data_IF_484804128947
#
_entry.id   IF_484804128947
#
_cell.length_a   1.000
_cell.length_b   1.000
_cell.length_c   1.000
_cell.angle_alpha   90.00
_cell.angle_beta   90.00
_cell.angle_gamma   90.00
#
_symmetry.space_group_name_H-M   'P 1'
#
loop_
_entity.id
_entity.type
_entity.pdbx_description
1 polymer ?
#
# COMPACT_ATOMS: atom_id res chain seq x y z
N UNK A 1 -7.77 4.55 -15.10
CA UNK A 1 -8.30 4.71 -13.46
C UNK A 1 -7.08 5.00 -13.13
N UNK A 2 -5.93 3.85 -13.48
CA UNK A 2 -4.28 4.30 -12.25
C UNK A 2 -3.77 5.65 -12.58
N UNK A 3 -3.55 5.90 -13.67
CA UNK A 3 -3.00 7.10 -14.52
C UNK A 3 -3.71 8.28 -13.43
N UNK A 4 -5.08 8.12 -13.44
CA UNK A 4 -5.76 9.53 -12.54
C UNK A 4 -5.43 9.95 -11.11
N UNK A 5 -5.09 8.15 -10.24
CA UNK A 5 -4.77 7.78 -8.99
C UNK A 5 -2.98 8.33 -8.70
N UNK A 6 -1.99 8.20 -9.70
CA UNK A 6 -1.16 8.36 -9.44
C UNK A 6 -0.71 9.73 -9.10
N UNK A 7 -1.24 10.75 -10.06
CA UNK A 7 -0.43 11.95 -9.91
C UNK A 7 -1.01 12.49 -8.39
N UNK A 8 -2.41 12.20 -8.14
CA UNK A 8 -3.04 13.12 -7.12
C UNK A 8 -2.27 12.03 -5.75
N UNK A 9 -1.70 11.10 -6.13
CA UNK A 9 -1.44 9.90 -4.58
C UNK A 9 -0.21 10.69 -4.64
N UNK A 10 0.74 10.74 -5.14
CA UNK A 10 2.07 11.23 -4.90
C UNK A 10 2.24 12.65 -4.40
N UNK A 11 1.36 13.58 -4.99
CA UNK A 11 1.11 14.82 -4.09
C UNK A 11 0.86 14.53 -2.95
N UNK A 12 -0.33 13.91 -2.32
CA UNK A 12 -0.64 13.70 -1.18
C UNK A 12 0.14 12.95 -0.28
N UNK A 13 0.68 11.80 -0.72
CA UNK A 13 2.06 11.55 0.02
C UNK A 13 2.67 12.55 0.44
N UNK A 14 3.46 13.08 -0.52
CA UNK A 14 4.52 14.43 -0.03
C UNK A 14 4.17 15.32 0.70
N UNK A 15 2.45 16.06 0.64
CA UNK A 15 1.82 16.91 1.82
C UNK A 15 1.90 15.87 2.81
N UNK A 16 1.52 14.70 3.25
CA UNK A 16 1.35 14.03 4.66
C UNK A 16 2.46 14.03 5.06
N UNK A 17 3.25 13.68 4.54
CA UNK A 17 4.58 13.52 4.98
C UNK A 17 5.63 14.96 5.83
N UNK A 18 5.33 16.04 4.97
CA UNK A 18 6.03 17.47 5.02
C UNK A 18 5.14 17.79 6.28
N UNK A 19 4.01 17.60 6.21
CA UNK A 19 2.84 18.34 7.27
C UNK A 19 3.02 17.62 8.88
N UNK A 20 3.10 15.97 8.81
CA UNK A 20 3.05 15.03 9.89
C UNK A 20 4.27 15.39 10.26
N UNK A 21 5.41 14.75 9.68
CA UNK A 21 6.83 14.60 10.66
C UNK A 21 7.20 15.48 11.37
N UNK A 22 7.12 16.51 10.73
CA UNK A 22 8.20 17.44 11.74
C UNK A 22 7.10 18.08 12.94
N UNK A 23 6.18 17.71 12.86
CA UNK A 23 5.05 18.32 13.90
C UNK A 23 5.09 17.67 15.08
N UNK A 24 5.13 16.28 14.91
CA UNK A 24 4.64 14.90 16.00
C UNK A 24 5.87 14.38 16.35
N UNK A 25 6.64 14.60 15.17
CA UNK A 25 7.80 13.41 15.43
C UNK A 25 7.73 11.87 14.82
N UNK A 26 8.83 11.48 14.29
CA UNK A 26 8.84 10.07 13.86
C UNK A 26 8.20 9.27 14.35
N UNK A 27 8.65 8.80 15.22
CA UNK A 27 7.46 7.35 16.35
C UNK A 27 5.95 7.59 16.20
N UNK A 28 5.32 8.99 16.56
CA UNK A 28 4.10 9.60 16.28
C UNK A 28 3.58 8.79 15.16
N UNK A 29 4.40 9.95 13.77
CA UNK A 29 3.73 9.46 12.85
C UNK A 29 3.89 8.41 12.07
N UNK A 30 4.40 7.79 12.27
CA UNK A 30 4.26 5.97 12.25
C UNK A 30 3.10 5.61 12.63
N UNK A 31 3.01 5.72 13.71
CA UNK A 31 1.73 5.10 14.66
C UNK A 31 0.50 5.57 13.76
N UNK A 32 0.29 7.04 13.82
CA UNK A 32 -0.50 7.47 12.79
C UNK A 32 -1.03 7.47 11.59
N UNK A 33 0.15 7.07 11.14
CA UNK A 33 0.06 6.32 9.17
C UNK A 33 -0.55 5.06 9.65
N UNK A 34 0.11 4.17 10.52
CA UNK A 34 -0.33 2.79 10.68
C UNK A 34 -1.66 2.73 10.86
N UNK A 35 -2.35 3.34 11.99
CA UNK A 35 -3.83 3.26 11.75
C UNK A 35 -4.60 3.84 11.37
N UNK A 36 -4.33 5.07 10.95
CA UNK A 36 -5.13 5.33 9.40
C UNK A 36 -4.82 4.60 8.22
N UNK A 37 -4.04 3.97 8.15
CA UNK A 37 -3.81 3.34 7.01
C UNK A 37 -5.10 1.34 7.26
N UNK A 38 -4.28 1.34 8.66
CA UNK A 38 -5.98 0.58 9.10
C UNK A 38 -6.85 0.37 8.36
N UNK A 39 -7.33 1.40 9.05
CA UNK A 39 -8.90 1.95 8.92
C UNK A 39 -9.07 2.47 7.37
N UNK A 40 -8.64 3.08 6.51
CA UNK A 40 -8.49 3.24 5.39
C UNK A 40 -8.63 1.75 4.09
N UNK A 41 -7.82 0.87 4.51
CA UNK A 41 -7.97 -0.36 3.67
C UNK A 41 -9.14 -1.10 4.36
N UNK A 42 -9.17 -1.11 5.65
CA UNK A 42 -10.96 -1.90 5.80
C UNK A 42 -12.17 -1.40 4.90
N UNK A 43 -11.82 -0.09 4.66
CA UNK A 43 -13.00 0.68 3.75
C UNK A 43 -12.82 0.49 3.03
N UNK A 44 -11.44 0.26 2.46
CA UNK A 44 -11.27 0.04 0.92
C UNK A 44 -11.35 -1.63 0.65
N UNK A 45 -11.78 -2.22 1.67
CA UNK A 45 -11.83 -3.61 1.55
C UNK A 45 -13.82 -4.08 1.43
N UNK A 46 -14.52 -3.61 2.15
CA UNK A 46 -15.37 -3.11 2.17
C UNK A 46 -16.07 -2.76 0.63
N UNK A 47 -15.47 -1.54 0.27
CA UNK A 47 -16.19 -1.12 -1.13
C UNK A 47 -15.73 -2.14 -2.45
N UNK A 48 -15.22 -2.63 -2.29
CA UNK A 48 -14.17 -3.88 -3.11
C UNK A 48 -15.36 -5.22 -2.78
N UNK A 49 -15.94 -5.40 -1.80
CA UNK A 49 -17.05 -6.39 -1.48
C UNK A 49 -18.18 -6.70 -2.10
N UNK A 50 -18.60 -4.95 -1.15
CA UNK A 50 -19.78 -5.01 -1.82
C UNK A 50 -20.36 -3.51 -2.33
N UNK A 51 -19.37 -3.35 -3.35
CA UNK A 51 -19.70 -2.30 -4.77
C UNK A 51 -19.42 -3.26 -5.60
N UNK A 52 -19.55 -2.54 -7.28
CA UNK A 52 -19.26 -3.89 -8.67
C UNK A 52 -18.25 -3.00 -8.96
N UNK A 53 -17.33 -3.36 -9.41
CA UNK A 53 -16.23 -2.37 -10.01
C UNK A 53 -16.31 -2.82 -11.50
N UNK A 54 -17.10 -3.33 -11.84
CA UNK A 54 -17.93 -3.30 -13.74
C UNK A 54 -18.11 -1.82 -13.71
N UNK A 55 -19.02 -1.10 -13.23
CA UNK A 55 -19.46 0.18 -13.30
C UNK A 55 -18.57 1.04 -13.75
N UNK A 56 -16.62 0.46 -12.98
CA UNK A 56 -15.48 1.87 -13.37
C UNK A 56 -16.04 2.35 -14.89
N UNK A 57 -15.79 1.07 -15.66
CA UNK A 57 -15.70 1.70 -17.20
C UNK A 57 -17.57 1.57 -17.60
N UNK A 58 -17.38 2.72 -18.29
CA UNK A 58 -18.29 3.00 -19.45
C UNK A 58 -18.38 2.52 -20.92
N UNK A 59 -17.21 2.25 -21.05
CA UNK A 59 -17.14 1.54 -22.60
C UNK A 59 -15.77 0.80 -22.49
N UNK A 60 -15.34 -0.48 -22.27
CA UNK A 60 -14.65 -1.54 -22.26
C UNK A 60 -13.37 -1.29 -23.50
N UNK A 61 -14.08 -0.91 -24.94
CA UNK A 61 -13.24 -0.87 -26.33
C UNK A 61 -12.83 0.30 -26.41
N UNK A 62 -13.12 1.58 -25.66
CA UNK A 62 -12.13 2.40 -25.78
C UNK A 62 -11.83 3.27 -24.44
N UNK A 63 -12.07 2.02 -23.21
CA UNK A 63 -10.97 1.89 -22.08
C UNK A 63 -11.55 4.12 -21.72
N UNK A 64 -12.53 4.28 -21.41
CA UNK A 64 -13.38 5.18 -20.84
C UNK A 64 -13.91 5.36 -19.09
N UNK A 65 -13.33 5.83 -18.15
CA UNK A 65 -13.71 5.93 -17.31
C UNK A 65 -15.19 6.25 -16.70
N UNK A 66 -15.75 5.38 -16.03
CA UNK A 66 -17.19 6.09 -15.79
C UNK A 66 -17.27 6.76 -14.72
N UNK A 67 -17.88 8.16 -14.67
CA UNK A 67 -17.76 8.55 -13.13
C UNK A 67 -18.82 8.40 -12.47
N UNK A 68 -19.10 6.52 -11.58
CA UNK A 68 -19.90 6.21 -11.24
C UNK A 68 -19.76 6.28 -9.41
N UNK A 69 -20.52 6.41 -8.47
CA UNK A 69 -19.82 6.75 -7.04
C UNK A 69 -19.15 5.57 -6.53
N UNK A 70 -19.09 4.22 -7.09
CA UNK A 70 -17.97 3.45 -6.71
C UNK A 70 -16.31 4.21 -7.45
N UNK A 71 -16.57 4.44 -8.64
CA UNK A 71 -15.03 5.41 -9.01
C UNK A 71 -14.89 6.33 -8.59
N UNK A 72 -15.51 7.18 -7.91
CA UNK A 72 -15.29 8.28 -6.92
C UNK A 72 -14.71 7.80 -5.67
N UNK A 73 -15.69 6.86 -5.27
CA UNK A 73 -15.06 6.57 -3.57
C UNK A 73 -13.99 5.51 -3.74
N UNK A 74 -13.76 5.12 -5.01
CA UNK A 74 -11.92 4.25 -5.28
C UNK A 74 -11.06 5.29 -5.52
N UNK A 75 -11.17 6.59 -6.23
CA UNK A 75 -10.20 7.11 -6.34
C UNK A 75 -9.98 8.48 -5.21
N UNK A 76 -10.92 8.47 -4.23
CA UNK A 76 -10.69 9.10 -2.62
C UNK A 76 -10.47 8.81 -1.97
N UNK A 77 -10.39 7.02 -2.08
CA UNK A 77 -10.03 6.11 -1.04
C UNK A 77 -8.36 5.50 -1.54
N UNK A 78 -7.67 5.46 -2.34
CA UNK A 78 -7.05 5.43 -2.96
C UNK A 78 -5.44 6.49 -2.54
N UNK A 79 -6.31 7.65 -3.10
CA UNK A 79 -5.78 9.23 -2.86
C UNK A 79 -5.12 8.96 -1.15
N UNK A 80 -6.11 8.81 -0.40
CA UNK A 80 -6.32 9.15 1.28
C UNK A 80 -5.25 7.67 1.70
N UNK A 81 -5.18 6.73 1.20
CA UNK A 81 -4.70 5.41 1.29
C UNK A 81 -3.10 5.94 0.90
N UNK A 82 -2.74 6.11 -0.33
CA UNK A 82 -1.60 6.80 -0.27
C UNK A 82 -0.90 7.79 0.84
N UNK A 83 -1.46 8.58 1.38
CA UNK A 83 -1.07 9.49 1.84
C UNK A 83 -0.78 8.51 3.56
N UNK A 84 -1.80 7.67 4.09
CA UNK A 84 -1.29 7.22 5.12
C UNK A 84 -0.33 6.27 4.82
N UNK A 85 -0.01 5.56 3.78
CA UNK A 85 1.00 4.70 3.41
C UNK A 85 2.42 5.21 3.41
N UNK A 86 2.42 6.62 3.15
CA UNK A 86 3.47 7.13 2.47
C UNK A 86 4.23 7.83 3.34
N UNK A 87 3.50 8.80 4.82
CA UNK A 87 3.79 8.59 5.93
C UNK A 87 4.21 7.00 7.01
N UNK A 88 3.54 6.09 6.95
CA UNK A 88 4.23 4.61 7.65
C UNK A 88 5.85 4.60 6.73
N UNK A 89 5.60 4.32 5.70
CA UNK A 89 7.24 3.72 4.82
C UNK A 89 8.01 4.61 4.81
N UNK A 90 7.95 5.89 4.38
CA UNK A 90 8.87 6.80 4.53
C UNK A 90 9.67 6.95 5.64
N UNK A 91 8.73 6.91 6.44
CA UNK A 91 10.00 7.60 7.91
C UNK A 91 10.62 6.50 8.02
N UNK A 92 10.77 5.46 7.94
CA UNK A 92 11.76 4.19 8.04
C UNK A 92 13.16 4.58 8.01
N UNK A 93 13.25 5.24 6.45
CA UNK A 93 14.44 5.96 6.12
C UNK A 93 15.41 6.81 7.25
N UNK A 94 14.69 7.71 7.48
CA UNK A 94 15.34 8.98 8.27
C UNK A 94 15.64 7.86 9.66
N UNK A 95 14.51 6.83 10.45
CA UNK A 95 15.05 6.17 11.63
C UNK A 95 16.14 5.38 11.60
N UNK A 96 16.26 4.64 10.31
CA UNK A 96 17.51 3.76 9.95
C UNK A 96 18.75 4.72 10.27
N UNK A 97 19.20 6.06 9.84
CA UNK A 97 19.84 7.12 9.82
C UNK A 97 19.61 7.36 11.26
N UNK A 98 19.06 8.01 12.00
CA UNK A 98 18.96 8.08 13.74
C UNK A 98 19.63 6.83 14.83
N UNK A 99 19.11 5.16 14.06
CA UNK A 99 19.76 4.16 14.69
C UNK A 99 20.81 4.02 14.25
N UNK A 100 21.97 4.42 12.92
CA UNK A 100 23.06 4.24 13.13
C UNK A 100 23.99 4.90 14.23
N UNK A 101 23.44 6.43 14.02
CA UNK A 101 23.87 7.31 14.87
C UNK A 101 23.74 7.35 16.49
N UNK A 102 22.77 6.58 16.69
CA UNK A 102 22.37 6.06 18.44
C UNK A 102 23.94 4.99 18.30
N UNK A 103 24.01 4.17 17.35
CA UNK A 103 24.79 3.05 17.77
C UNK A 103 26.49 3.54 17.65
N UNK A 104 26.92 4.57 16.34
CA UNK A 104 28.04 5.34 16.89
C UNK A 104 28.34 6.13 18.13
N UNK A 105 27.11 6.77 18.83
CA UNK A 105 27.28 7.40 19.55
C UNK A 105 27.44 5.98 21.33
N UNK A 106 26.90 4.79 20.94
CA UNK A 106 26.48 3.82 22.08
C UNK A 106 28.12 2.98 21.46
N UNK A 107 28.75 3.00 20.61
CA UNK A 107 30.19 1.74 20.86
C UNK A 107 30.99 2.79 20.43
N UNK A 108 31.17 3.86 19.92
CA UNK A 108 31.98 4.92 19.44
C UNK A 108 32.64 4.61 17.81
N UNK A 109 31.86 3.40 16.89
CA UNK A 109 32.23 2.84 15.84
C UNK A 109 31.16 3.59 14.57
N UNK A 110 31.90 4.20 14.04
CA UNK A 110 30.76 4.95 13.15
C UNK A 110 30.34 3.60 11.53
N UNK A 111 29.12 3.41 11.68
CA UNK A 111 28.60 2.05 10.53
C UNK A 111 27.50 2.26 10.03
N UNK A 112 27.49 3.25 9.22
CA UNK A 112 26.02 3.98 8.56
C UNK A 112 26.29 2.95 7.44
N UNK A 113 27.19 2.92 6.74
CA UNK A 113 26.98 1.91 5.39
C UNK A 113 26.56 0.08 6.01
N UNK A 114 27.09 -0.26 6.78
CA UNK A 114 26.34 -1.38 7.18
C UNK A 114 25.05 -1.44 7.90
N UNK A 115 24.10 -0.45 8.46
CA UNK A 115 23.01 -0.64 8.87
C UNK A 115 22.06 -0.37 7.23
N UNK A 116 22.84 0.49 6.45
CA UNK A 116 22.00 0.67 5.09
C UNK A 116 21.78 -0.68 4.47
N UNK A 117 23.30 -0.94 4.56
CA UNK A 117 23.37 -2.73 3.34
C UNK A 117 22.71 -3.52 4.30
N UNK A 118 21.95 -3.82 5.41
CA UNK A 118 21.24 -4.85 6.15
C UNK A 118 19.88 -4.52 5.59
N UNK A 119 19.45 -2.82 6.20
CA UNK A 119 18.00 -2.66 5.54
C UNK A 119 17.89 -3.15 3.69
N UNK A 120 18.66 -2.76 2.79
CA UNK A 120 18.32 -2.74 1.85
C UNK A 120 18.44 -4.30 1.42
N UNK A 121 19.45 -5.38 2.14
CA UNK A 121 19.12 -6.58 1.93
C UNK A 121 17.81 -7.48 2.53
N UNK A 122 17.25 -6.96 3.74
CA UNK A 122 15.76 -7.18 4.15
C UNK A 122 14.66 -6.30 2.93
N UNK A 123 14.96 -5.66 2.72
CA UNK A 123 14.04 -5.17 1.37
C UNK A 123 14.16 -5.74 -0.14
N UNK A 124 15.24 -6.32 0.12
CA UNK A 124 15.12 -6.79 -1.18
C UNK A 124 15.11 -8.39 -1.15
N UNK A 125 14.82 -8.56 -0.33
CA UNK A 125 14.05 -10.48 -0.27
C UNK A 125 12.85 -10.15 0.26
N UNK A 126 12.38 -9.43 1.34
CA UNK A 126 10.93 -9.26 1.18
C UNK A 126 10.24 -8.86 -0.14
N UNK A 127 11.02 -7.86 -0.89
CA UNK A 127 9.99 -7.25 -2.11
C UNK A 127 10.34 -8.34 -3.65
N UNK A 128 11.31 -9.83 -3.24
CA UNK A 128 10.90 -10.57 -3.97
C UNK A 128 10.28 -11.67 -3.71
N UNK A 129 9.99 -11.56 -2.32
CA UNK A 129 8.58 -12.29 -2.16
C UNK A 129 6.80 -12.21 -2.55
N UNK A 130 6.97 -10.76 -2.68
CA UNK A 130 5.89 -10.02 -2.97
C UNK A 130 4.98 -11.22 -4.54
N UNK A 131 5.65 -11.02 -5.57
CA UNK A 131 5.45 -11.49 -6.90
C UNK A 131 4.99 -12.94 -6.64
N UNK A 132 6.08 -13.94 -5.86
CA UNK A 132 5.54 -15.23 -5.66
C UNK A 132 4.42 -15.17 -4.56
N UNK A 133 3.67 -14.52 -3.81
CA UNK A 133 2.45 -14.99 -2.96
C UNK A 133 1.49 -13.97 -3.61
N UNK A 134 1.68 -13.09 -4.96
CA UNK A 134 0.83 -12.66 -5.44
C UNK A 134 0.31 -13.79 -6.68
N UNK A 135 1.61 -14.92 -7.24
CA UNK A 135 1.50 -15.46 -7.96
C UNK A 135 0.23 -16.94 -7.47
N UNK A 136 0.48 -17.18 -6.30
CA UNK A 136 -0.03 -18.36 -5.06
C UNK A 136 -1.37 -18.29 -4.75
N UNK A 137 -1.62 -17.04 -4.70
CA UNK A 137 -3.18 -15.82 -4.35
C UNK A 137 -3.89 -16.40 -5.47
N UNK A 138 -3.33 -15.78 -7.04
CA UNK A 138 -4.35 -15.76 -8.42
C UNK A 138 -4.25 -17.34 -8.23
N UNK A 139 -3.02 -18.25 -8.29
CA UNK A 139 -3.36 -19.65 -8.76
C UNK A 139 -4.52 -20.14 -7.98
N UNK A 140 -4.45 -20.19 -6.62
CA UNK A 140 -5.76 -20.31 -5.21
C UNK A 140 -7.06 -19.88 -6.12
N UNK A 141 -7.29 -19.04 -6.15
CA UNK A 141 -8.36 -18.08 -7.14
C UNK A 141 -8.59 -19.05 -7.92
N UNK A 142 -7.85 -19.38 -8.87
CA UNK A 142 -8.59 -19.94 -9.86
C UNK A 142 -8.40 -19.19 -11.02
N UNK A 143 -7.64 -17.99 -11.06
CA UNK A 143 -7.50 -16.79 -12.54
C UNK A 143 -5.92 -17.92 -13.14
N UNK A 144 -5.12 -18.49 -12.69
CA UNK A 144 -4.19 -19.03 -13.76
C UNK A 144 -4.43 -19.76 -14.57
N UNK A 145 -5.84 -20.21 -14.47
CA UNK A 145 -6.70 -21.60 -15.59
C UNK A 145 -7.35 -20.58 -16.67
N UNK A 146 -7.77 -19.39 -16.15
CA UNK A 146 -8.75 -18.94 -17.17
C UNK A 146 -7.93 -17.31 -17.49
N UNK A 147 -8.00 -17.61 -19.01
CA UNK A 147 -7.64 -16.46 -19.49
C UNK A 147 -9.07 -15.07 -19.43
N UNK A 148 -8.83 -14.08 -18.78
CA UNK A 148 -10.05 -13.46 -18.40
C UNK A 148 -10.55 -12.58 -20.37
N UNK A 149 -11.57 -12.74 -21.02
CA UNK A 149 -11.85 -12.24 -21.42
C UNK A 149 -12.92 -11.19 -21.28
N UNK A 150 -12.35 -10.14 -22.47
CA UNK A 150 -13.37 -9.03 -22.28
C UNK A 150 -15.22 -9.21 -21.70
N UNK A 151 -15.61 -8.55 -20.98
CA UNK A 151 -17.04 -8.93 -20.28
C UNK A 151 -17.50 -10.13 -19.59
N UNK A 152 -16.03 -11.22 -19.33
CA UNK A 152 -16.42 -11.96 -18.11
C UNK A 152 -17.25 -11.55 -16.37
N UNK A 153 -17.94 -12.17 -15.81
CA UNK A 153 -18.26 -11.92 -14.58
C UNK A 153 -17.32 -11.87 -13.88
N UNK A 154 -17.08 -10.76 -13.00
CA UNK A 154 -16.06 -10.22 -11.87
C UNK A 154 -16.61 -11.53 -10.74
N UNK A 155 -15.87 -12.41 -10.68
CA UNK A 155 -16.37 -13.96 -9.73
C UNK A 155 -16.20 -13.70 -8.33
N UNK A 156 -16.66 -13.50 -6.96
CA UNK A 156 -16.71 -12.89 -5.71
C UNK A 156 -15.53 -14.16 -5.73
N UNK A 157 -14.89 -15.06 -5.58
CA UNK A 157 -13.78 -15.62 -5.17
C UNK A 157 -12.72 -14.46 -5.83
N UNK A 158 -12.59 -13.87 -7.09
CA UNK A 158 -11.80 -13.47 -7.32
C UNK A 158 -11.49 -11.75 -6.52
N UNK A 159 -12.88 -10.82 -6.40
CA UNK A 159 -13.09 -9.87 -5.50
C UNK A 159 -12.45 -10.29 -4.53
N UNK A 160 -12.27 -11.66 -3.66
CA UNK A 160 -11.88 -11.67 -2.46
C UNK A 160 -10.36 -12.06 -2.46
N UNK A 161 -9.86 -12.84 -3.74
CA UNK A 161 -8.37 -12.99 -3.48
C UNK A 161 -7.84 -11.71 -4.02
N UNK A 162 -8.46 -10.38 -5.03
CA UNK A 162 -7.73 -8.87 -5.11
C UNK A 162 -7.69 -8.00 -3.80
N UNK A 163 -9.12 -8.28 -3.35
CA UNK A 163 -8.71 -7.25 -1.72
C UNK A 163 -8.20 -8.03 -0.65
N UNK A 164 -7.70 -9.17 -0.66
CA UNK A 164 -6.90 -9.40 0.27
C UNK A 164 -5.16 -9.48 -0.20
N UNK A 165 -5.06 -9.85 -1.42
CA UNK A 165 -3.93 -9.07 -2.31
C UNK A 165 -3.35 -7.44 -1.90
N UNK A 166 -4.19 -6.83 -2.29
CA UNK A 166 -4.68 -5.27 -2.31
C UNK A 166 -4.17 -4.38 -0.71
N UNK A 167 -5.12 -5.15 -0.50
CA UNK A 167 -5.18 -4.22 0.90
C UNK A 167 -5.60 -5.37 2.15
N UNK A 168 -4.99 -6.34 2.49
CA UNK A 168 -5.25 -7.50 3.54
C UNK A 168 -3.72 -7.76 3.76
N UNK A 169 -3.18 -8.09 2.54
CA UNK A 169 -1.36 -7.68 3.15
C UNK A 169 -1.11 -6.68 4.06
N UNK A 170 -1.30 -5.35 3.20
CA UNK A 170 -0.92 -4.16 3.73
C UNK A 170 -1.20 -3.97 5.20
N UNK A 171 -2.63 -4.49 5.59
CA UNK A 171 -2.78 -4.03 6.62
C UNK A 171 -2.11 -5.37 7.88
N UNK A 172 -1.84 -6.29 7.24
CA UNK A 172 -0.88 -6.92 8.04
C UNK A 172 0.54 -6.61 8.77
N UNK A 173 0.78 -5.66 7.63
CA UNK A 173 2.08 -5.25 7.57
C UNK A 173 2.13 -3.96 8.43
N UNK A 174 1.17 -3.40 8.31
CA UNK A 174 0.69 -2.12 9.55
C UNK A 174 0.77 -2.52 10.82
N UNK A 175 -0.19 -3.66 11.05
CA UNK A 175 -0.04 -4.28 12.31
C UNK A 175 1.50 -4.46 12.68
N UNK A 176 1.70 -5.09 12.00
CA UNK A 176 3.21 -5.39 12.51
C UNK A 176 4.02 -3.96 12.64
N UNK A 177 4.23 -3.24 12.28
CA UNK A 177 4.57 -2.11 12.43
C UNK A 177 4.04 -1.00 13.59
N UNK A 178 3.06 -1.57 14.18
CA UNK A 178 2.78 -1.12 15.17
C UNK A 178 2.84 -1.94 16.46
N UNK A 179 3.67 -3.28 16.27
CA UNK A 179 3.67 -4.01 17.31
C UNK A 179 5.37 -4.05 17.77
N UNK A 180 6.01 -3.57 16.45
CA UNK A 180 7.49 -3.23 16.23
C UNK A 180 7.77 -2.42 17.31
#
# INVERSE_FOLDING_TARGET
VTALTTFPSVAITFLAISLVAPKVGQRKAMIIGSWGGIVINALMICLWLLGDPTTMTSDPAAGTVAWSFFTIAYVVGTCVQAGFQGISGNIVIPMTADCADYETYRTGKYVPGLMGTLFSFVDKIISSLAPMIAGLVFTAVGFADHNPVEGDPVTMKLRIGVAFLAYGLIILGLICNLVA
#
